data_IF_298104726281
#
_entry.id   IF_298104726281
#
_cell.length_a   1.000
_cell.length_b   1.000
_cell.length_c   1.000
_cell.angle_alpha   90.00
_cell.angle_beta   90.00
_cell.angle_gamma   90.00
#
_symmetry.space_group_name_H-M   'P 1'
#
loop_
_entity.id
_entity.type
_entity.pdbx_description
1 polymer ?
#
# COMPACT_ATOMS: atom_id res chain seq x y z
N UNK A 1 2.35 2.68 16.54
CA UNK A 1 1.04 2.90 16.11
C UNK A 1 0.40 1.64 15.61
N UNK A 2 -1.23 2.42 15.78
CA UNK A 2 -1.66 0.74 14.79
C UNK A 2 -2.03 1.51 13.33
N UNK A 3 -2.01 0.19 12.52
CA UNK A 3 -2.20 0.41 11.44
C UNK A 3 -3.34 0.38 11.02
N UNK A 4 -4.36 0.91 10.09
CA UNK A 4 -6.42 0.83 9.51
C UNK A 4 -5.79 0.72 8.12
N UNK A 5 -6.28 0.08 7.90
CA UNK A 5 -6.60 -0.36 6.33
C UNK A 5 -7.74 0.52 6.04
N UNK A 6 -7.94 1.18 5.40
CA UNK A 6 -9.16 2.06 5.03
C UNK A 6 -9.48 0.95 3.67
N UNK A 7 -11.03 1.18 3.35
CA UNK A 7 -11.86 0.31 2.47
C UNK A 7 -11.45 0.27 0.72
N UNK A 8 -10.72 1.36 0.66
CA UNK A 8 -10.13 1.47 -0.80
C UNK A 8 -8.85 0.70 -0.83
N UNK A 9 -8.39 1.03 0.34
CA UNK A 9 -6.98 -0.10 0.59
C UNK A 9 -7.07 -1.13 0.74
N UNK A 10 -8.34 -1.70 0.94
CA UNK A 10 -8.73 -3.27 0.90
C UNK A 10 -9.28 -3.70 -0.54
N UNK A 11 -9.89 -2.54 -1.27
CA UNK A 11 -10.24 -2.95 -2.31
C UNK A 11 -9.22 -3.16 -3.32
N UNK A 12 -8.05 -2.13 -3.24
CA UNK A 12 -6.93 -2.51 -4.28
C UNK A 12 -6.46 -3.52 -4.13
N UNK A 13 -6.43 -4.15 -2.92
CA UNK A 13 -5.18 -5.12 -2.45
C UNK A 13 -6.09 -6.04 -3.24
N UNK A 14 -7.55 -6.36 -3.15
CA UNK A 14 -8.21 -7.41 -3.71
C UNK A 14 -8.08 -7.54 -5.38
N UNK A 15 -8.67 -6.34 -5.89
CA UNK A 15 -7.79 -6.06 -7.27
C UNK A 15 -6.70 -6.49 -7.84
N UNK A 16 -5.96 -5.93 -6.93
CA UNK A 16 -4.07 -6.57 -7.52
C UNK A 16 -4.52 -7.77 -7.60
N UNK A 17 -4.32 -8.67 -6.18
CA UNK A 17 -4.77 -9.97 -6.35
C UNK A 17 -5.46 -10.99 -7.58
N UNK A 18 -6.69 -10.37 -7.74
CA UNK A 18 -7.80 -10.76 -8.70
C UNK A 18 -7.36 -10.76 -9.76
N UNK A 19 -6.24 -9.61 -10.50
CA UNK A 19 -5.38 -9.25 -11.80
C UNK A 19 -4.52 -10.67 -11.81
N UNK A 20 -3.94 -10.62 -10.65
CA UNK A 20 -2.43 -11.54 -10.75
C UNK A 20 -3.06 -12.62 -10.98
N UNK A 21 -3.87 -13.06 -10.32
CA UNK A 21 -4.40 -14.96 -9.76
C UNK A 21 -4.62 -15.19 -11.30
N UNK A 22 -4.70 -14.37 -12.38
CA UNK A 22 -5.75 -14.77 -13.42
C UNK A 22 -4.26 -15.48 -14.23
N UNK A 23 -3.45 -14.57 -13.85
CA UNK A 23 -2.04 -15.77 -15.04
C UNK A 23 -1.51 -16.25 -13.80
N UNK A 24 -0.98 -16.14 -12.33
CA UNK A 24 -0.34 -16.99 -11.64
C UNK A 24 -1.00 -16.79 -10.11
N UNK A 25 -1.91 -17.49 -9.43
CA UNK A 25 -2.25 -17.45 -8.16
C UNK A 25 -1.50 -17.62 -7.10
N UNK A 26 -0.12 -18.35 -7.24
CA UNK A 26 0.53 -18.09 -6.39
C UNK A 26 1.70 -17.02 -6.37
N UNK A 27 1.96 -16.27 -7.42
CA UNK A 27 2.10 -15.11 -7.26
C UNK A 27 1.45 -13.66 -6.74
N UNK A 28 -0.11 -14.15 -6.74
CA UNK A 28 -0.55 -12.74 -6.29
C UNK A 28 -0.99 -13.17 -4.78
N UNK A 29 -0.29 -14.62 -4.35
CA UNK A 29 -0.79 -14.65 -2.54
C UNK A 29 0.52 -14.29 -2.39
N UNK A 30 1.55 -14.79 -2.84
CA UNK A 30 3.09 -14.04 -2.78
C UNK A 30 3.39 -12.28 -2.49
N UNK A 31 2.90 -11.69 -3.22
CA UNK A 31 2.85 -9.97 -3.48
C UNK A 31 2.02 -9.63 -2.45
N UNK A 32 1.08 -10.54 -2.20
CA UNK A 32 0.09 -10.04 -1.09
C UNK A 32 0.92 -10.10 0.48
N UNK A 33 1.30 -11.07 0.60
CA UNK A 33 1.92 -11.13 2.06
C UNK A 33 3.36 -10.43 1.74
N UNK A 34 4.08 -9.97 0.89
CA UNK A 34 4.63 -8.67 0.65
C UNK A 34 4.63 -7.31 1.15
N UNK A 35 2.97 -6.90 0.48
CA UNK A 35 2.90 -5.53 0.85
C UNK A 35 2.31 -5.82 2.40
N UNK A 36 1.40 -6.79 2.92
CA UNK A 36 0.90 -6.83 4.54
C UNK A 36 2.16 -6.77 5.37
N UNK A 37 3.23 -7.01 4.92
CA UNK A 37 4.33 -7.99 5.82
C UNK A 37 5.13 -5.85 5.84
N UNK A 38 5.49 -5.28 4.66
CA UNK A 38 5.74 -4.05 4.58
C UNK A 38 5.68 -3.29 5.15
N UNK A 39 3.68 -2.91 4.62
CA UNK A 39 3.06 -2.08 5.83
C UNK A 39 3.10 -2.38 7.09
N UNK A 40 3.28 -3.57 7.62
CA UNK A 40 3.35 -4.04 9.42
C UNK A 40 4.36 -3.06 9.92
N UNK A 41 5.42 -3.08 9.11
CA UNK A 41 6.78 -2.35 9.58
C UNK A 41 6.56 -1.13 9.98
N UNK A 42 5.57 -0.25 9.52
CA UNK A 42 4.80 1.12 9.31
C UNK A 42 4.49 1.57 11.17
N UNK A 43 4.08 -0.08 12.06
CA UNK A 43 3.84 0.86 12.68
C UNK A 43 5.06 0.70 14.30
N UNK A 44 6.49 0.67 13.95
CA UNK A 44 7.57 0.71 14.31
C UNK A 44 8.03 1.90 13.55
N UNK A 45 8.01 1.99 12.03
CA UNK A 45 9.04 3.55 11.38
C UNK A 45 7.90 4.01 10.59
N UNK A 46 7.15 4.86 11.22
CA UNK A 46 5.79 5.88 10.49
C UNK A 46 6.66 6.54 9.41
N UNK A 47 8.18 6.91 9.43
CA UNK A 47 8.29 7.72 8.46
C UNK A 47 9.13 7.16 7.54
N UNK A 48 9.44 6.01 7.28
CA UNK A 48 10.10 5.12 6.67
C UNK A 48 9.71 5.22 4.96
N UNK A 49 8.50 6.22 4.93
CA UNK A 49 7.98 6.66 3.79
C UNK A 49 8.24 7.91 3.36
N UNK A 50 8.65 7.75 2.02
CA UNK A 50 8.53 9.23 1.79
C UNK A 50 7.41 10.10 1.30
N UNK A 51 7.25 11.65 1.51
CA UNK A 51 6.70 12.48 1.13
C UNK A 51 5.89 12.16 -0.45
N UNK A 52 4.31 11.99 0.01
CA UNK A 52 3.71 11.35 -0.97
C UNK A 52 3.33 12.88 -1.88
N UNK A 53 3.37 12.39 -3.46
CA UNK A 53 2.64 13.51 -4.42
C UNK A 53 1.31 13.94 -4.03
N UNK A 54 0.51 13.27 -3.34
CA UNK A 54 -1.26 13.62 -3.14
C UNK A 54 -0.47 14.84 -1.91
N UNK A 55 -0.90 15.91 -1.04
CA UNK A 55 -0.51 16.21 0.30
C UNK A 55 -1.45 15.73 1.17
N UNK A 56 -0.28 15.91 2.10
CA UNK A 56 -0.49 14.88 3.44
C UNK A 56 -0.59 13.51 3.32
N UNK A 57 0.22 12.80 2.51
CA UNK A 57 0.01 11.45 2.11
C UNK A 57 1.54 11.32 2.36
N UNK A 58 2.18 10.03 2.40
CA UNK A 58 3.10 9.11 2.12
C UNK A 58 3.76 8.01 1.49
N UNK A 59 4.27 8.03 1.07
CA UNK A 59 4.61 7.09 -0.02
C UNK A 59 5.32 6.02 -0.18
N UNK A 60 5.02 4.92 0.24
CA UNK A 60 6.39 3.22 0.64
C UNK A 60 6.00 2.89 -0.70
N UNK A 61 7.55 2.97 -1.16
CA UNK A 61 7.79 2.05 -2.05
C UNK A 61 8.40 0.52 -1.39
N UNK A 62 8.02 -0.07 -2.24
CA UNK A 62 8.79 -1.52 -1.68
C UNK A 62 9.59 -2.09 -3.21
N UNK A 63 10.61 -2.39 -2.54
CA UNK A 63 11.93 -2.49 -3.34
C UNK A 63 11.52 -3.62 -4.63
N UNK A 64 11.33 -4.69 -3.66
CA UNK A 64 11.13 -6.33 -4.66
C UNK A 64 10.14 -6.36 -5.44
N UNK A 65 8.32 -5.52 -5.54
CA UNK A 65 7.84 -5.28 -6.55
C UNK A 65 7.53 -4.40 -7.08
N UNK A 66 7.15 -3.82 -7.91
CA UNK A 66 6.39 -2.54 -8.49
C UNK A 66 4.98 -2.10 -7.70
N UNK A 67 5.32 -2.00 -6.87
CA UNK A 67 4.03 -1.68 -5.86
C UNK A 67 4.41 -0.32 -4.96
N UNK A 68 3.44 0.40 -4.77
CA UNK A 68 3.34 1.63 -4.25
C UNK A 68 2.54 1.79 -3.03
N UNK A 69 2.95 1.55 -1.41
CA UNK A 69 1.59 1.68 -0.45
C UNK A 69 1.38 3.43 -0.18
N UNK A 70 0.32 3.34 -0.34
CA UNK A 70 0.26 5.15 -0.02
C UNK A 70 -0.76 5.44 1.48
N UNK A 71 0.12 5.52 2.26
CA UNK A 71 -0.62 6.38 3.77
C UNK A 71 -0.48 7.48 3.97
N UNK A 72 -1.28 7.60 5.18
CA UNK A 72 -1.48 8.65 6.21
C UNK A 72 -1.17 8.97 7.26
N UNK A 73 -0.04 9.47 8.46
CA UNK A 73 0.01 9.83 9.59
C UNK A 73 -1.03 9.73 10.23
N UNK A 74 -1.52 9.32 11.60
CA UNK A 74 -2.14 10.68 12.51
C UNK A 74 -1.65 10.28 13.78
N UNK A 75 -1.84 10.36 14.92
CA UNK A 75 -1.12 10.80 16.04
C UNK A 75 -0.87 9.40 16.37
N UNK A 76 -2.18 8.69 16.61
CA UNK A 76 -2.04 6.75 17.21
C UNK A 76 -2.33 6.09 16.04
N UNK A 77 -2.29 6.68 14.86
CA UNK A 77 -3.05 5.48 13.51
C UNK A 77 -2.36 6.18 12.44
N UNK A 78 -1.99 4.95 11.23
CA UNK A 78 -1.51 4.94 10.14
C UNK A 78 -2.39 4.12 9.32
N UNK A 79 -2.96 5.10 8.62
CA UNK A 79 -4.60 4.92 7.74
C UNK A 79 -3.84 4.33 6.29
N UNK A 80 -3.81 3.52 5.82
CA UNK A 80 -3.65 2.89 4.43
C UNK A 80 -4.75 3.49 3.40
N UNK A 81 -4.52 4.20 2.90
CA UNK A 81 -4.77 4.59 1.83
C UNK A 81 -5.62 4.02 0.44
N UNK A 82 -4.22 3.18 0.06
CA UNK A 82 -4.47 2.49 -1.78
C UNK A 82 -3.33 1.71 -1.58
N UNK A 83 -2.98 1.03 -2.41
CA UNK A 83 -2.07 0.35 -3.08
C UNK A 83 -1.88 0.60 -4.34
N UNK A 84 -0.68 1.26 -4.90
CA UNK A 84 -0.41 0.86 -6.53
C UNK A 84 0.40 0.73 -7.28
N UNK A 85 0.37 -0.42 -8.25
CA UNK A 85 1.53 -0.29 -9.42
C UNK A 85 1.69 1.32 -9.60
N UNK A 86 2.87 0.95 -9.29
CA UNK A 86 4.22 1.82 -10.45
C UNK A 86 3.57 2.35 -11.90
N UNK A 87 3.09 1.55 -12.69
CA UNK A 87 2.53 2.11 -13.35
C UNK A 87 1.43 3.05 -13.68
N UNK A 88 0.30 2.22 -13.19
CA UNK A 88 -0.78 3.45 -12.94
C UNK A 88 -0.76 4.35 -13.22
N UNK A 89 -2.33 5.04 -13.61
CA UNK A 89 -2.07 6.17 -13.17
C UNK A 89 -2.36 6.75 -11.62
N UNK A 90 -1.79 7.99 -11.01
CA UNK A 90 -2.06 8.67 -10.07
C UNK A 90 -3.45 9.16 -9.77
N UNK A 91 -4.17 9.21 -8.84
CA UNK A 91 -4.93 10.12 -8.74
C UNK A 91 -4.48 11.34 -7.96
N UNK A 92 -5.73 12.29 -8.10
CA UNK A 92 -5.37 13.45 -8.00
C UNK A 92 -5.52 14.22 -6.51
N UNK A 93 -6.71 12.86 -5.61
CA UNK A 93 -6.68 12.60 -4.28
C UNK A 93 -7.39 11.77 -3.73
N UNK A 94 -7.04 11.61 -2.44
CA UNK A 94 -7.29 10.16 -1.52
C UNK A 94 -8.08 10.52 -0.10
#
# INVERSE_FOLDING_TARGET
MKIVWTEPAANALEEIQDYIAKDDPAVAYDIAIIIRTVVQNLSSHPKMGRKGRVVNTYELVISDIPYIVVYRMKPEEIHILSVFHTSRKWPEQF
#
